data_IF_499759794287
#
_entry.id   IF_499759794287
#
_cell.length_a   1.000
_cell.length_b   1.000
_cell.length_c   1.000
_cell.angle_alpha   90.00
_cell.angle_beta   90.00
_cell.angle_gamma   90.00
#
_symmetry.space_group_name_H-M   'P 1'
#
loop_
_entity.id
_entity.type
_entity.pdbx_description
1 polymer ?
#
# COMPACT_ATOMS: atom_id res chain seq x y z
N UNK A 1 8.59 4.98 2.15
CA UNK A 1 9.04 3.87 1.99
C UNK A 1 8.01 2.97 2.20
N UNK A 2 7.51 2.25 1.14
CA UNK A 2 6.78 0.84 1.03
C UNK A 2 7.18 0.05 2.20
N UNK A 3 6.22 -0.53 2.67
CA UNK A 3 6.30 -1.58 3.97
C UNK A 3 7.01 -2.92 3.25
N UNK A 4 7.97 -3.31 3.67
CA UNK A 4 9.37 -4.62 3.21
C UNK A 4 7.95 -5.98 2.53
N UNK A 5 7.18 -6.18 3.13
CA UNK A 5 6.40 -7.35 2.91
C UNK A 5 5.77 -6.76 1.95
N UNK A 6 4.68 -5.93 1.45
CA UNK A 6 4.01 -5.03 0.81
C UNK A 6 5.42 -5.48 -0.48
N UNK A 7 6.06 -5.21 -0.33
CA UNK A 7 7.61 -4.84 -1.72
C UNK A 7 7.74 -6.49 -1.98
N UNK A 8 7.89 -7.40 -1.17
CA UNK A 8 8.39 -8.45 -1.17
C UNK A 8 6.44 -9.30 -2.29
N UNK A 9 5.83 -8.56 -1.58
CA UNK A 9 4.64 -9.18 -2.23
C UNK A 9 4.39 -8.58 -3.64
N UNK A 10 4.68 -7.57 -3.92
CA UNK A 10 4.71 -6.53 -5.43
C UNK A 10 5.74 -7.57 -5.90
N UNK A 11 7.07 -7.61 -5.81
CA UNK A 11 8.26 -8.47 -6.56
C UNK A 11 7.76 -10.03 -6.69
N UNK A 12 6.95 -10.62 -6.51
CA UNK A 12 6.17 -12.23 -6.40
C UNK A 12 5.18 -12.31 -7.14
N UNK A 13 4.13 -10.96 -7.08
CA UNK A 13 3.06 -10.78 -8.42
C UNK A 13 3.45 -10.19 -9.78
N UNK A 14 4.56 -9.94 -9.45
CA UNK A 14 5.32 -9.39 -11.08
C UNK A 14 5.87 -10.40 -11.78
N UNK A 15 6.29 -11.52 -11.20
CA UNK A 15 6.79 -12.98 -11.37
C UNK A 15 5.82 -13.93 -11.42
N UNK A 16 4.57 -14.00 -10.92
CA UNK A 16 3.76 -15.09 -10.85
C UNK A 16 3.65 -16.24 -11.19
N UNK A 17 4.46 -16.62 -12.78
CA UNK A 17 4.23 -17.67 -13.67
C UNK A 17 5.39 -18.30 -13.25
N UNK A 18 6.39 -17.14 -13.07
CA UNK A 18 8.17 -17.99 -13.36
C UNK A 18 7.87 -18.50 -11.64
N UNK A 19 7.87 -17.96 -10.19
CA UNK A 19 7.92 -17.91 -9.04
C UNK A 19 9.25 -17.00 -9.12
N UNK A 20 9.14 -16.95 -7.56
CA UNK A 20 10.95 -15.81 -7.04
C UNK A 20 11.74 -17.28 -5.98
N UNK A 21 12.76 -17.27 -5.91
CA UNK A 21 14.05 -17.77 -4.88
C UNK A 21 13.55 -16.53 -3.41
N UNK A 22 14.40 -16.93 -2.57
CA UNK A 22 14.36 -16.10 -1.17
C UNK A 22 15.37 -14.87 -1.32
N UNK A 23 16.63 -15.76 -2.17
CA UNK A 23 17.77 -14.89 -2.43
C UNK A 23 17.55 -14.12 -3.62
N UNK A 24 16.76 -14.41 -4.59
CA UNK A 24 16.23 -13.13 -5.58
C UNK A 24 15.64 -12.14 -4.60
N UNK A 25 14.33 -11.99 -3.79
CA UNK A 25 13.69 -11.22 -3.03
C UNK A 25 14.80 -10.40 -2.37
N UNK A 26 15.68 -11.29 -1.81
CA UNK A 26 16.93 -10.68 -0.91
C UNK A 26 17.28 -9.26 -1.35
N UNK A 27 17.74 -9.80 -3.04
CA UNK A 27 18.74 -9.10 -3.60
C UNK A 27 17.91 -8.00 -4.03
N UNK A 28 16.81 -8.14 -4.69
CA UNK A 28 16.14 -6.40 -4.82
C UNK A 28 15.39 -5.67 -3.71
N UNK A 29 15.12 -6.37 -1.97
CA UNK A 29 15.37 -5.54 -1.24
C UNK A 29 16.45 -5.15 -0.77
N UNK A 30 17.64 -5.23 -1.17
CA UNK A 30 18.84 -4.15 -1.03
C UNK A 30 19.47 -3.81 -2.18
N UNK A 31 18.81 -3.63 -2.62
CA UNK A 31 19.06 -2.69 -4.47
C UNK A 31 17.52 -1.61 -4.13
N UNK A 32 16.49 -1.82 -2.98
CA UNK A 32 15.75 -0.69 -3.20
C UNK A 32 16.05 -0.26 -1.13
N UNK A 33 17.26 -0.73 -1.05
CA UNK A 33 18.00 0.29 0.30
C UNK A 33 17.49 -0.85 1.48
N UNK A 34 16.51 -1.63 1.52
CA UNK A 34 16.24 -2.83 2.88
C UNK A 34 17.53 -3.00 3.53
N UNK A 35 17.89 -2.84 4.85
CA UNK A 35 18.98 -3.79 5.70
C UNK A 35 18.18 -4.84 6.17
N UNK A 36 18.93 -5.85 5.71
CA UNK A 36 18.92 -7.48 5.96
C UNK A 36 19.81 -7.84 6.53
N UNK A 37 20.12 -8.23 7.84
CA UNK A 37 20.68 -8.37 8.53
C UNK A 37 20.42 -9.96 9.51
N UNK A 38 21.02 -10.78 10.08
CA UNK A 38 21.03 -11.83 11.31
C UNK A 38 19.94 -12.14 11.63
N UNK A 39 18.93 -12.31 12.76
CA UNK A 39 17.74 -12.55 12.84
C UNK A 39 16.30 -12.34 12.15
N UNK A 40 16.88 -11.24 12.14
CA UNK A 40 15.26 -10.30 10.83
C UNK A 40 15.48 -11.30 9.37
N UNK A 41 16.62 -11.44 8.29
CA UNK A 41 16.79 -12.57 7.88
C UNK A 41 15.86 -13.56 7.54
N UNK A 42 16.01 -14.13 9.30
CA UNK A 42 15.07 -15.47 9.28
C UNK A 42 13.57 -15.58 9.32
N UNK A 43 13.53 -14.24 9.96
CA UNK A 43 11.82 -14.21 10.47
C UNK A 43 11.33 -14.03 8.49
N UNK A 44 11.94 -12.85 8.33
CA UNK A 44 11.66 -12.65 6.80
C UNK A 44 11.65 -14.10 6.03
N UNK A 45 12.54 -14.82 6.15
CA UNK A 45 12.67 -16.20 5.90
C UNK A 45 11.41 -16.79 5.65
N UNK A 46 11.08 -17.03 7.52
CA UNK A 46 9.81 -17.63 8.06
C UNK A 46 8.91 -17.39 7.11
N UNK A 47 8.74 -16.12 6.90
CA UNK A 47 7.11 -15.34 6.31
C UNK A 47 7.08 -15.41 4.84
N UNK A 48 8.70 -15.25 4.59
CA UNK A 48 8.43 -15.46 3.19
C UNK A 48 8.00 -16.85 2.28
N UNK A 49 8.50 -17.89 3.12
CA UNK A 49 7.99 -19.41 2.62
C UNK A 49 6.47 -20.03 3.40
N UNK A 50 5.45 -19.01 4.20
CA UNK A 50 4.50 -18.80 4.72
C UNK A 50 3.62 -18.72 3.44
N UNK A 51 3.77 -18.02 2.97
CA UNK A 51 3.04 -17.01 1.86
C UNK A 51 3.64 -17.24 0.00
N UNK A 52 4.98 -17.90 0.28
CA UNK A 52 5.18 -18.37 -0.74
C UNK A 52 5.19 -20.17 -0.98
N UNK A 53 4.78 -20.74 -1.54
CA UNK A 53 4.76 -22.40 -1.54
C UNK A 53 6.08 -22.43 -2.36
N UNK A 54 6.74 -23.32 -1.68
CA UNK A 54 7.75 -24.40 -2.26
C UNK A 54 7.09 -26.22 -2.17
N UNK A 55 7.00 -27.10 -3.18
CA UNK A 55 6.64 -28.02 -3.09
C UNK A 55 8.01 -29.25 -3.07
N UNK A 56 8.32 -29.77 -1.66
CA UNK A 56 7.34 -30.12 -1.04
C UNK A 56 7.99 -29.55 0.95
N UNK A 57 8.38 -28.73 0.39
CA UNK A 57 9.09 -27.95 1.77
C UNK A 57 7.90 -27.18 3.18
N UNK A 58 6.51 -27.99 2.58
CA UNK A 58 5.53 -27.40 3.51
C UNK A 58 5.72 -28.62 4.81
N UNK A 59 6.05 -29.19 4.50
CA UNK A 59 5.97 -29.97 6.19
C UNK A 59 7.74 -29.47 6.57
N UNK A 60 8.64 -29.08 6.32
CA UNK A 60 9.55 -28.79 6.97
C UNK A 60 9.68 -27.37 7.77
N UNK A 61 9.06 -26.44 6.98
CA UNK A 61 9.06 -25.15 6.95
C UNK A 61 8.01 -25.19 8.43
N UNK A 62 7.26 -25.70 8.60
CA UNK A 62 6.22 -25.64 9.66
C UNK A 62 6.74 -26.02 10.64
N UNK A 63 7.69 -27.61 10.51
CA UNK A 63 8.43 -27.95 11.69
C UNK A 63 9.49 -26.65 12.17
N UNK A 64 9.91 -26.35 11.37
CA UNK A 64 10.51 -24.90 11.98
C UNK A 64 9.60 -24.11 13.11
N UNK A 65 8.61 -23.50 12.64
CA UNK A 65 7.66 -22.58 13.26
C UNK A 65 6.83 -22.88 14.30
N UNK A 66 7.01 -24.91 14.79
CA UNK A 66 7.15 -25.37 15.53
C UNK A 66 8.15 -25.45 16.66
N UNK A 67 9.54 -24.93 16.19
CA UNK A 67 10.48 -25.47 17.37
C UNK A 67 11.08 -26.99 17.33
N UNK A 68 10.82 -27.51 16.15
CA UNK A 68 11.14 -29.10 15.48
C UNK A 68 12.39 -29.09 15.10
N UNK A 69 13.41 -28.52 14.45
CA UNK A 69 14.22 -28.04 13.72
C UNK A 69 15.18 -27.24 14.25
N UNK A 70 16.55 -26.97 14.10
CA UNK A 70 17.77 -26.61 14.74
C UNK A 70 17.79 -25.69 13.48
N UNK A 71 18.32 -24.06 13.98
CA UNK A 71 18.31 -22.68 13.11
C UNK A 71 19.47 -23.47 11.95
N UNK A 72 20.17 -24.06 12.37
CA UNK A 72 21.31 -24.52 11.21
C UNK A 72 20.98 -25.64 9.89
N UNK A 73 19.90 -26.47 10.28
CA UNK A 73 19.45 -27.05 9.26
C UNK A 73 18.91 -26.22 8.20
N UNK A 74 18.25 -24.80 8.33
CA UNK A 74 17.73 -23.99 7.39
C UNK A 74 17.82 -23.36 6.24
N UNK A 75 20.04 -23.28 6.39
CA UNK A 75 20.85 -22.28 5.34
C UNK A 75 20.82 -23.21 4.31
N UNK A 76 20.31 -24.44 3.77
CA UNK A 76 20.76 -24.88 2.51
C UNK A 76 20.11 -25.78 1.33
N UNK A 77 18.76 -25.75 2.00
CA UNK A 77 17.94 -26.73 1.07
C UNK A 77 16.79 -25.41 0.61
N UNK A 78 16.47 -24.23 1.54
CA UNK A 78 15.24 -23.47 0.97
C UNK A 78 15.44 -22.11 0.80
N UNK A 79 16.22 -21.13 0.53
CA UNK A 79 17.20 -20.54 -0.17
C UNK A 79 17.13 -20.31 -1.81
N UNK A 80 17.21 -21.38 -2.12
CA UNK A 80 17.81 -21.56 -3.63
C UNK A 80 16.52 -21.90 -4.44
N UNK A 81 15.61 -22.48 -3.85
CA UNK A 81 14.04 -22.96 -4.53
C UNK A 81 13.38 -22.12 -4.96
N UNK A 82 13.20 -22.16 -6.14
CA UNK A 82 11.48 -21.35 -6.95
C UNK A 82 10.91 -21.56 -5.89
N UNK A 83 9.94 -20.64 -5.45
CA UNK A 83 8.51 -20.69 -4.50
C UNK A 83 7.72 -19.61 -5.66
N UNK A 84 5.91 -19.96 -5.24
CA UNK A 84 5.26 -19.64 -6.31
C UNK A 84 4.56 -18.67 -4.99
N UNK A 85 3.98 -17.92 -5.23
CA UNK A 85 3.24 -16.88 -4.50
C UNK A 85 2.30 -17.28 -3.84
N UNK A 86 1.72 -17.89 -3.07
CA UNK A 86 0.33 -18.25 -2.65
C UNK A 86 -0.95 -17.65 -3.03
N UNK A 87 -2.09 -18.37 -3.82
CA UNK A 87 -3.62 -17.56 -3.75
C UNK A 87 -3.73 -16.55 -2.59
N UNK A 88 -3.85 -16.41 -1.01
CA UNK A 88 -4.26 -15.91 -0.38
C UNK A 88 -3.40 -14.91 -0.27
N UNK A 89 -1.74 -14.72 -0.47
CA UNK A 89 -0.72 -13.86 -0.29
C UNK A 89 -1.06 -13.14 -1.77
N UNK A 90 -1.72 -13.27 -2.62
CA UNK A 90 -1.72 -12.40 -4.10
C UNK A 90 -2.92 -11.80 -4.06
N UNK A 91 -4.11 -12.28 -3.18
CA UNK A 91 -5.23 -11.59 -3.34
C UNK A 91 -5.02 -10.35 -1.85
N UNK A 92 -4.02 -10.56 -0.76
CA UNK A 92 -3.76 -9.73 0.24
C UNK A 92 -3.00 -8.60 -0.69
N UNK A 93 -2.30 -8.62 -1.64
CA UNK A 93 -1.67 -8.01 -2.47
C UNK A 93 -2.14 -6.22 -3.14
N UNK A 94 -3.50 -7.73 -3.72
CA UNK A 94 -4.14 -6.92 -4.69
C UNK A 94 -5.05 -5.84 -3.69
N UNK A 95 -5.69 -6.17 -2.73
CA UNK A 95 -6.42 -5.47 -1.35
C UNK A 95 -5.78 -4.43 -0.88
N UNK A 96 -4.68 -4.65 -0.94
CA UNK A 96 -3.69 -3.22 -0.53
C UNK A 96 -3.65 -2.43 -1.88
N UNK A 97 -3.46 -3.37 -2.50
CA UNK A 97 -3.34 -1.68 -4.27
C UNK A 97 -4.63 -1.25 -4.34
N UNK A 98 -5.79 -1.78 -4.40
CA UNK A 98 -6.99 -1.35 -4.49
C UNK A 98 -7.32 -0.60 -2.82
N UNK A 99 -7.02 -0.66 -1.91
CA UNK A 99 -7.03 0.08 -0.53
C UNK A 99 -5.90 1.62 -0.62
N UNK A 100 -4.96 1.31 -1.43
CA UNK A 100 -3.94 2.51 -1.90
C UNK A 100 -5.01 3.50 -2.75
N UNK A 101 -5.07 2.76 -3.59
CA UNK A 101 -5.79 3.48 -4.98
C UNK A 101 -6.80 4.09 -4.44
N UNK A 102 -8.24 3.50 -3.79
CA UNK A 102 -8.69 4.15 -2.60
C UNK A 102 -8.63 5.34 -2.06
N UNK A 103 -7.87 5.60 -1.42
CA UNK A 103 -7.10 6.75 -0.45
C UNK A 103 -6.75 7.52 -1.40
N UNK A 104 -5.81 7.32 -2.70
CA UNK A 104 -5.38 8.43 -2.99
C UNK A 104 -6.66 9.04 -4.09
N UNK A 105 -7.40 8.35 -4.18
CA UNK A 105 -8.60 9.04 -5.03
C UNK A 105 -9.40 9.67 -3.85
N UNK A 106 -9.65 9.32 -2.43
CA UNK A 106 -10.16 9.60 -1.86
C UNK A 106 -9.23 11.25 -1.49
N UNK A 107 -8.16 11.20 -1.52
CA UNK A 107 -7.58 12.56 -0.84
C UNK A 107 -8.04 13.60 -1.82
N UNK A 108 -7.39 12.76 -3.24
CA UNK A 108 -7.80 13.73 -4.70
C UNK A 108 -9.26 14.59 -4.34
N UNK A 109 -10.70 13.81 -4.33
CA UNK A 109 -11.77 14.30 -4.26
C UNK A 109 -11.80 15.08 -2.76
N UNK A 110 -11.13 15.26 -1.68
CA UNK A 110 -11.10 15.89 -0.33
C UNK A 110 -10.42 17.24 -0.83
N UNK A 111 -9.17 17.06 -1.91
CA UNK A 111 -8.35 18.37 -2.50
C UNK A 111 -9.57 19.30 -3.55
N UNK A 112 -10.15 18.45 -4.52
CA UNK A 112 -11.16 18.91 -5.15
C UNK A 112 -12.75 19.74 -4.20
N UNK A 113 -13.14 18.90 -3.59
CA UNK A 113 -13.89 19.37 -2.10
C UNK A 113 -13.50 20.79 -1.85
N UNK A 114 -12.91 20.62 -1.03
CA UNK A 114 -12.14 22.03 -0.14
C UNK A 114 -11.85 23.14 -1.28
N UNK A 115 -11.54 23.00 -2.49
CA UNK A 115 -12.05 24.31 -3.94
C UNK A 115 -13.14 24.59 -4.15
N UNK A 116 -13.99 23.83 -4.47
CA UNK A 116 -15.37 23.76 -4.34
C UNK A 116 -15.89 24.52 -3.15
N UNK A 117 -15.48 24.51 -1.93
CA UNK A 117 -15.76 24.74 -1.00
C UNK A 117 -15.57 26.51 -0.79
N UNK A 118 -14.44 26.59 -1.31
CA UNK A 118 -13.42 28.19 -1.39
C UNK A 118 -14.91 28.74 -2.21
N UNK A 119 -14.68 28.23 -3.39
CA UNK A 119 -15.66 29.24 -4.02
C UNK A 119 -17.11 29.15 -3.69
N UNK A 120 -17.82 28.38 -3.38
CA UNK A 120 -19.16 28.65 -2.82
C UNK A 120 -18.87 29.87 -1.50
N UNK A 121 -18.06 29.87 -0.75
CA UNK A 121 -18.20 30.99 0.09
C UNK A 121 -18.13 32.18 -0.48
N UNK A 122 -17.00 32.55 -1.86
CA UNK A 122 -16.85 33.15 -2.42
C UNK A 122 -18.27 33.67 -3.29
N UNK A 123 -18.76 32.79 -3.43
CA UNK A 123 -20.28 33.12 -4.58
C UNK A 123 -21.15 33.72 -3.47
N UNK A 124 -21.17 33.19 -2.30
CA UNK A 124 -22.29 33.63 -0.96
C UNK A 124 -22.18 34.92 -0.91
N UNK A 125 -20.52 35.53 -0.74
CA UNK A 125 -20.25 36.69 0.00
C UNK A 125 -20.27 37.31 -1.11
N UNK A 126 -20.61 37.73 -2.51
CA UNK A 126 -20.69 38.47 -3.27
C UNK A 126 -22.33 38.46 -3.62
N UNK A 127 -22.57 37.74 -3.47
CA UNK A 127 -24.66 37.72 -3.49
C UNK A 127 -25.01 38.41 -2.31
N UNK A 128 -24.18 37.82 -1.35
CA UNK A 128 -24.65 39.33 0.16
C UNK A 128 -24.28 40.35 0.01
N UNK A 129 -23.25 40.66 -0.94
CA UNK A 129 -22.95 42.19 -1.15
C UNK A 129 -23.83 42.80 -1.93
N UNK A 130 -24.24 42.31 -3.10
CA UNK A 130 -25.17 42.79 -4.61
C UNK A 130 -26.53 42.70 -3.74
N UNK A 131 -26.69 41.95 -2.72
CA UNK A 131 -28.09 42.35 -2.19
C UNK A 131 -28.43 43.15 -1.36
N UNK A 132 -27.13 43.48 -0.52
CA UNK A 132 -26.93 44.74 0.22
C UNK A 132 -26.73 46.18 -0.66
N UNK A 133 -26.35 46.00 -1.66
CA UNK A 133 -25.82 47.17 -2.52
C UNK A 133 -27.27 47.34 -3.39
N UNK A 134 -28.27 46.54 -3.74
CA UNK A 134 -29.48 46.93 -4.27
C UNK A 134 -30.12 47.23 -3.27
N UNK A 135 -30.03 46.93 -2.38
CA UNK A 135 -31.18 47.68 -1.25
C UNK A 135 -31.08 48.69 -0.98
N UNK A 136 -29.83 49.25 -0.77
CA UNK A 136 -29.07 50.35 -1.02
C UNK A 136 -30.07 51.80 -1.89
N UNK A 137 -29.70 50.84 -3.20
CA UNK A 137 -29.45 51.71 -4.18
C UNK A 137 -31.33 51.81 -4.72
N UNK A 138 -32.06 51.09 -4.33
CA UNK A 138 -33.44 51.32 -4.11
C UNK A 138 -34.42 52.47 -2.97
N UNK A 139 -33.00 52.11 -1.47
CA UNK A 139 -33.83 53.44 -0.83
C UNK A 139 -33.35 54.64 -1.24
N UNK A 140 -32.13 54.88 -1.68
CA UNK A 140 -31.79 55.89 -2.22
C UNK A 140 -32.64 56.88 -3.46
N UNK A 141 -33.10 55.63 -4.61
CA UNK A 141 -34.19 55.89 -5.47
C UNK A 141 -35.55 56.80 -4.94
N UNK A 142 -36.65 55.98 -3.76
CA UNK A 142 -37.23 56.56 -3.32
C UNK A 142 -37.45 57.81 -2.72
N UNK A 143 -35.72 58.47 -2.43
CA UNK A 143 -35.75 59.50 -1.87
C UNK A 143 -35.96 60.82 -2.94
N UNK A 144 -35.31 60.30 -4.45
CA UNK A 144 -35.26 61.41 -5.10
C UNK A 144 -36.91 61.69 -5.89
N UNK A 145 -37.31 61.12 -5.79
CA UNK A 145 -39.07 61.11 -6.31
C UNK A 145 -40.10 61.40 -5.36
#
# INVERSE_FOLDING_TARGET
>A
MDNIYIEILRYGSERINQGVTFNQVLNHLKEKGFQIDGLYKNYLGIWFFTNFYSHPASHSAFKIVRGELAADQMNLIYFDGICRMTGDAYMNYMDYVELKEAREASSKAHAASRKAIRIAIWALSISGILALGSLIFQALGYFVI
#
